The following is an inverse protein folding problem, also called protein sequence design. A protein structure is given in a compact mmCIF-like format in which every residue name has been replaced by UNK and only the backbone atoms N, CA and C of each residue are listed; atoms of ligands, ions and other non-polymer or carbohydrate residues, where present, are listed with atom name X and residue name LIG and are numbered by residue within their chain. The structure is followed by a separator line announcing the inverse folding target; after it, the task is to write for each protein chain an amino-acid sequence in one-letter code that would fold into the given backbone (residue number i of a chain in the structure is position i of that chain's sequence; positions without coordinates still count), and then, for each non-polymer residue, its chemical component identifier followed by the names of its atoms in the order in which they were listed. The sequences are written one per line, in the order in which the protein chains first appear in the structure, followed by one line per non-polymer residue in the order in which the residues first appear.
data_IF_582312312648
#
_entry.id   IF_582312312648
#
_cell.length_a   1.000
_cell.length_b   1.000
_cell.length_c   1.000
_cell.angle_alpha   90.00
_cell.angle_beta   90.00
_cell.angle_gamma   90.00
#
_symmetry.space_group_name_H-M   'P 1'
#
loop_
_entity.id
_entity.type
_entity.pdbx_description
1 polymer ?
#
# COMPACT_ATOMS: atom_id res chain seq x y z
N UNK A 1 16.24 5.21 -0.94
CA UNK A 1 15.35 5.22 -1.36
C UNK A 1 14.16 4.77 -0.25
N UNK A 2 13.17 5.37 -0.18
CA UNK A 2 12.01 4.54 0.58
C UNK A 2 10.95 5.24 -0.16
N UNK A 3 10.41 3.74 -0.93
CA UNK A 3 9.40 4.27 -1.97
C UNK A 3 7.85 4.77 -1.29
N UNK A 4 7.22 5.19 -2.51
CA UNK A 4 5.68 6.06 -1.83
C UNK A 4 5.35 5.64 -0.81
N UNK A 5 5.13 3.87 -1.97
CA UNK A 5 4.20 2.63 -1.03
C UNK A 5 4.30 2.58 0.02
N UNK A 6 6.06 2.98 0.84
CA UNK A 6 5.99 2.77 2.32
C UNK A 6 5.37 3.72 3.47
N UNK A 7 4.64 2.57 3.96
CA UNK A 7 4.32 3.38 5.57
C UNK A 7 5.20 2.92 6.94
N UNK A 8 5.70 4.10 7.39
CA UNK A 8 6.57 3.74 8.66
C UNK A 8 5.59 3.96 9.47
N UNK A 9 5.25 3.29 10.41
CA UNK A 9 4.43 3.24 11.41
C UNK A 9 4.95 3.27 13.10
N UNK A 10 6.10 3.09 13.25
CA UNK A 10 6.65 2.94 14.13
C UNK A 10 7.64 4.31 14.67
N UNK A 11 7.31 5.31 15.37
CA UNK A 11 7.98 6.67 15.81
C UNK A 11 9.34 5.97 15.62
N UNK A 12 9.22 4.92 16.69
CA UNK A 12 10.41 5.13 17.65
C UNK A 12 11.56 4.14 16.67
N UNK A 13 11.38 3.80 15.73
CA UNK A 13 11.52 3.46 14.19
C UNK A 13 12.41 4.46 13.29
N UNK A 14 11.53 5.09 13.43
CA UNK A 14 11.70 6.37 12.85
C UNK A 14 12.33 7.58 13.35
N UNK A 15 12.83 7.21 14.55
CA UNK A 15 13.61 8.48 15.28
C UNK A 15 15.31 7.59 15.30
N UNK A 16 15.21 6.10 15.31
CA UNK A 16 16.11 5.52 15.44
C UNK A 16 17.08 5.55 13.49
N UNK A 17 16.42 5.56 12.98
CA UNK A 17 16.60 5.96 11.59
C UNK A 17 16.81 7.11 11.37
N UNK A 18 16.53 7.80 11.55
CA UNK A 18 17.26 9.59 11.33
C UNK A 18 18.26 9.70 12.48
N UNK A 19 18.57 9.34 13.77
CA UNK A 19 19.72 9.18 14.36
C UNK A 19 20.41 8.51 14.08
N UNK A 20 20.53 7.35 13.47
CA UNK A 20 21.79 6.57 12.17
C UNK A 20 22.03 6.97 11.03
N UNK A 21 21.62 8.00 10.52
CA UNK A 21 21.43 8.42 9.01
C UNK A 21 21.16 7.56 8.42
N UNK A 22 20.15 6.57 8.69
CA UNK A 22 20.11 5.20 7.86
C UNK A 22 18.76 5.14 6.93
N UNK A 23 18.60 4.73 5.90
CA UNK A 23 17.35 4.60 5.22
C UNK A 23 16.83 3.34 5.84
N UNK A 24 15.14 2.91 5.44
CA UNK A 24 15.19 1.64 5.65
C UNK A 24 16.20 0.83 4.32
N UNK A 25 16.55 -0.21 5.22
CA UNK A 25 17.31 -1.12 4.41
C UNK A 25 16.79 -2.82 4.09
N UNK A 26 17.69 -3.22 3.43
CA UNK A 26 16.95 -4.48 3.10
C UNK A 26 16.14 -5.47 4.11
N UNK A 27 14.53 -5.72 3.35
CA UNK A 27 13.67 -6.65 4.24
C UNK A 27 14.42 -7.57 5.61
N UNK A 28 13.97 -7.61 6.23
CA UNK A 28 14.61 -8.58 7.49
C UNK A 28 13.42 -9.33 8.06
N UNK A 29 13.04 -10.74 8.42
CA UNK A 29 12.40 -11.20 8.39
C UNK A 29 12.26 -11.62 10.16
N UNK A 30 11.51 -11.14 10.85
CA UNK A 30 11.06 -11.77 12.48
C UNK A 30 10.87 -13.02 12.28
N UNK A 31 11.33 -13.78 13.81
CA UNK A 31 10.92 -14.94 14.11
C UNK A 31 9.16 -15.61 14.26
N UNK A 32 8.82 -14.20 13.97
CA UNK A 32 7.05 -14.21 14.25
C UNK A 32 6.57 -13.98 12.56
N UNK A 33 7.50 -14.20 11.52
CA UNK A 33 7.32 -13.41 10.68
C UNK A 33 6.55 -14.94 9.72
N UNK A 34 6.62 -16.14 9.88
CA UNK A 34 6.23 -17.74 9.37
C UNK A 34 4.88 -18.04 9.86
N UNK A 35 4.72 -17.58 10.98
CA UNK A 35 3.53 -17.31 11.97
C UNK A 35 2.36 -16.80 11.43
N UNK A 36 2.90 -15.55 11.49
CA UNK A 36 1.92 -14.24 11.05
C UNK A 36 1.18 -14.85 9.08
N UNK A 37 2.59 -15.30 8.67
CA UNK A 37 2.35 -15.23 7.14
C UNK A 37 1.42 -16.34 6.81
N UNK A 38 1.81 -17.45 7.55
CA UNK A 38 0.67 -18.80 7.44
C UNK A 38 -0.52 -19.13 8.37
N UNK A 39 -0.78 -17.62 8.58
CA UNK A 39 -1.90 -17.69 9.34
C UNK A 39 -2.09 -18.88 11.39
N UNK A 40 -0.75 -19.10 11.23
CA UNK A 40 -0.64 -19.27 12.76
C UNK A 40 -0.94 -18.84 14.29
N UNK A 41 -0.61 -17.33 13.82
CA UNK A 41 -0.65 -16.51 14.64
C UNK A 41 -1.59 -15.55 13.85
N UNK A 42 -2.83 -15.07 14.37
CA UNK A 42 -3.93 -13.88 14.28
C UNK A 42 -3.86 -12.92 15.16
N UNK A 43 -4.11 -11.58 14.47
CA UNK A 43 -4.09 -10.58 15.51
C UNK A 43 -3.68 -9.19 14.82
N UNK A 44 -3.22 -8.23 15.74
CA UNK A 44 -2.76 -6.81 15.22
C UNK A 44 -1.33 -6.84 16.00
N UNK A 45 -0.28 -6.92 14.94
CA UNK A 45 1.20 -6.69 15.13
C UNK A 45 1.63 -5.52 14.91
N UNK A 46 2.74 -4.85 15.84
CA UNK A 46 3.24 -3.60 15.98
C UNK A 46 4.31 -4.36 14.99
N UNK A 47 4.22 -3.42 13.61
CA UNK A 47 5.07 -3.88 12.50
C UNK A 47 6.52 -2.26 12.34
N UNK A 48 7.71 -2.46 11.96
CA UNK A 48 8.08 -1.22 11.77
C UNK A 48 8.16 -0.31 10.41
N UNK A 49 7.12 -1.20 9.55
CA UNK A 49 6.73 -0.89 8.16
C UNK A 49 5.66 -1.53 7.58
N UNK A 50 4.73 -0.84 6.94
CA UNK A 50 3.93 -1.12 6.14
C UNK A 50 4.31 -0.98 4.77
N UNK A 51 3.71 -1.89 3.54
CA UNK A 51 3.85 -1.97 2.36
C UNK A 51 2.83 -2.03 1.36
N UNK A 52 2.63 -0.95 0.58
CA UNK A 52 1.36 -0.62 -0.50
C UNK A 52 -0.30 -1.84 0.59
N UNK A 53 -1.20 -1.02 0.78
CA UNK A 53 -2.70 -1.45 1.45
C UNK A 53 -3.32 -1.28 0.36
N UNK A 54 -4.39 -1.82 0.21
CA UNK A 54 -5.41 -2.22 -0.82
C UNK A 54 -6.94 -2.66 -0.05
N UNK A 55 -7.65 -1.59 0.05
CA UNK A 55 -8.99 -1.60 0.23
C UNK A 55 -9.88 -2.08 -1.03
N UNK A 56 -10.64 -3.16 -0.96
CA UNK A 56 -11.67 -3.74 -2.01
C UNK A 56 -12.76 -3.93 -1.90
N UNK A 57 -13.68 -3.77 -2.39
CA UNK A 57 -15.04 -3.46 -1.99
C UNK A 57 -15.59 -5.06 -3.01
N UNK A 58 -16.08 -6.11 -1.65
CA UNK A 58 -15.76 -7.48 -2.37
C UNK A 58 -17.45 -7.59 -2.83
N UNK A 59 -18.10 -6.54 -2.99
CA UNK A 59 -19.41 -6.30 -3.11
C UNK A 59 -20.12 -5.98 -4.36
N UNK A 60 -18.91 -5.64 -5.44
CA UNK A 60 -18.85 -5.07 -6.68
C UNK A 60 -18.57 -6.31 -7.16
N UNK A 61 -19.50 -6.35 -8.46
CA UNK A 61 -19.40 -7.89 -9.25
C UNK A 61 -17.99 -7.37 -10.62
N UNK A 62 -17.44 -6.51 -10.16
CA UNK A 62 -16.57 -5.56 -10.54
C UNK A 62 -15.08 -6.73 -10.29
N UNK A 63 -15.17 -6.68 -8.64
CA UNK A 63 -14.02 -7.42 -7.96
C UNK A 63 -13.96 -9.01 -8.16
N UNK A 64 -14.62 -9.26 -8.98
CA UNK A 64 -14.55 -10.94 -9.44
C UNK A 64 -13.63 -10.83 -10.35
N UNK A 65 -13.37 -9.68 -11.11
CA UNK A 65 -12.35 -9.31 -12.53
C UNK A 65 -10.87 -9.49 -11.91
N UNK A 66 -11.12 -8.93 -10.70
CA UNK A 66 -9.44 -8.95 -10.07
C UNK A 66 -9.15 -9.83 -10.48
N UNK A 67 -7.51 -9.84 -11.23
CA UNK A 67 -7.03 -11.44 -11.68
C UNK A 67 -5.31 -11.01 -11.28
N UNK A 68 -4.63 -11.53 -10.43
CA UNK A 68 -3.47 -11.23 -10.27
C UNK A 68 -2.67 -11.97 -11.47
N UNK A 69 -3.29 -13.06 -11.74
CA UNK A 69 -2.57 -14.50 -11.97
C UNK A 69 -3.31 -15.28 -13.06
N UNK A 70 -3.40 -15.59 -14.55
CA UNK A 70 -2.06 -15.25 -15.08
C UNK A 70 -2.39 -13.65 -15.51
N UNK A 71 -0.94 -12.99 -15.70
CA UNK A 71 -1.29 -11.52 -16.40
C UNK A 71 -2.34 -11.34 -17.19
N UNK A 72 -3.12 -10.36 -17.35
CA UNK A 72 -4.08 -9.96 -18.88
C UNK A 72 -3.54 -9.80 -19.63
N UNK A 73 -3.98 -10.46 -21.20
CA UNK A 73 -3.40 -10.41 -22.21
C UNK A 73 -2.64 -9.51 -23.04
N UNK A 74 -3.45 -7.86 -22.50
CA UNK A 74 -2.90 -6.74 -22.69
C UNK A 74 -1.76 -5.92 -22.31
N UNK A 75 -1.25 -7.14 -20.60
CA UNK A 75 -0.03 -6.76 -20.19
C UNK A 75 1.35 -6.70 -20.63
N UNK A 76 2.26 -5.39 -20.81
CA UNK A 76 3.22 -5.81 -21.54
C UNK A 76 4.52 -4.70 -20.37
N UNK A 77 3.96 -4.90 -19.21
CA UNK A 77 5.23 -3.95 -18.38
C UNK A 77 5.96 -4.98 -17.44
N UNK A 78 6.94 -4.53 -16.38
CA UNK A 78 7.67 -5.70 -16.08
C UNK A 78 6.38 -6.21 -14.78
N UNK A 79 7.39 -7.37 -15.48
CA UNK A 79 6.01 -8.91 -14.73
C UNK A 79 6.63 -8.17 -12.67
N UNK A 80 5.75 -7.25 -12.02
CA UNK A 80 6.03 -7.30 -10.73
C UNK A 80 4.67 -7.44 -10.11
N UNK A 81 4.52 -7.75 -9.00
CA UNK A 81 2.73 -8.43 -8.20
C UNK A 81 2.05 -7.19 -8.43
N UNK A 82 2.53 -5.83 -7.69
CA UNK A 82 1.69 -4.82 -7.45
C UNK A 82 1.19 -4.36 -8.62
N UNK A 83 2.13 -4.30 -9.55
CA UNK A 83 1.62 -3.72 -11.21
C UNK A 83 0.85 -4.29 -11.99
N UNK A 84 0.91 -5.68 -11.88
CA UNK A 84 0.19 -6.50 -12.53
C UNK A 84 -1.64 -6.34 -11.62
N UNK A 85 -1.07 -6.56 -10.57
CA UNK A 85 -2.36 -6.23 -9.72
C UNK A 85 -2.94 -4.80 -10.75
N UNK A 86 -2.61 -3.33 -9.88
CA UNK A 86 -3.07 -2.49 -10.78
C UNK A 86 -3.55 -2.22 -11.69
N UNK A 87 -2.88 -2.73 -12.74
CA UNK A 87 -2.94 -3.24 -14.02
C UNK A 87 -4.54 -4.15 -14.12
N UNK A 88 -4.55 -4.70 -13.60
CA UNK A 88 -6.23 -5.72 -13.75
C UNK A 88 -6.92 -4.87 -12.88
N UNK A 89 -6.56 -4.53 -11.77
CA UNK A 89 -7.26 -3.17 -11.17
C UNK A 89 -8.11 -2.39 -11.81
N UNK A 90 -7.59 -1.49 -12.68
CA UNK A 90 -7.61 -0.54 -13.90
C UNK A 90 -8.80 -1.13 -14.66
N UNK A 91 -8.56 -2.45 -15.30
CA UNK A 91 -9.31 -2.96 -15.99
C UNK A 91 -10.68 -3.38 -15.35
N UNK A 92 -11.15 -3.38 -14.55
CA UNK A 92 -12.18 -4.34 -13.67
C UNK A 92 -12.94 -3.23 -13.42
N UNK A 93 -12.11 -2.11 -12.98
CA UNK A 93 -13.42 -0.78 -12.56
C UNK A 93 -12.42 0.54 -12.53
N UNK A 94 -12.61 1.63 -12.54
CA UNK A 94 -12.30 2.77 -11.85
C UNK A 94 -11.68 2.82 -10.50
N UNK A 95 -10.04 2.85 -10.28
CA UNK A 95 -9.73 2.50 -8.39
C UNK A 95 -9.90 4.21 -8.16
N UNK A 96 -10.35 4.83 -7.11
CA UNK A 96 -9.31 5.37 -6.23
C UNK A 96 -8.33 5.31 -5.56
N UNK A 97 -7.28 6.87 -5.89
CA UNK A 97 -5.94 6.64 -5.43
C UNK A 97 -5.88 7.28 -4.55
N UNK A 98 -4.54 6.80 -3.13
CA UNK A 98 -3.92 7.42 -1.97
C UNK A 98 -3.90 8.93 -2.14
N UNK A 99 -4.19 9.79 -1.95
CA UNK A 99 -2.98 11.13 -2.08
C UNK A 99 -1.75 10.73 -1.73
N UNK A 100 -0.59 11.86 -2.23
CA UNK A 100 0.70 11.61 -1.69
C UNK A 100 0.67 12.32 -0.43
N UNK A 101 1.68 12.27 0.51
CA UNK A 101 1.57 12.57 1.68
C UNK A 101 2.39 13.94 1.82
N UNK A 102 1.38 14.94 2.89
CA UNK A 102 1.75 16.35 2.69
C UNK A 102 2.85 16.91 2.54
N UNK A 103 3.02 17.81 1.67
CA UNK A 103 4.70 18.79 1.29
C UNK A 103 4.65 19.47 3.17
N UNK A 104 5.86 19.52 3.46
CA UNK A 104 5.90 20.50 4.63
C UNK A 104 5.24 21.53 4.39
N UNK A 105 4.95 22.26 3.48
CA UNK A 105 4.03 23.92 3.61
C UNK A 105 2.66 23.28 3.41
N UNK A 106 2.06 22.40 3.05
CA UNK A 106 0.59 22.02 3.47
C UNK A 106 0.39 21.44 4.81
N UNK A 107 -1.64 21.79 4.69
CA UNK A 107 -2.05 21.33 6.11
C UNK A 107 -3.07 20.79 5.81
N UNK A 108 -3.52 19.98 7.25
CA UNK A 108 -4.27 19.26 7.55
C UNK A 108 -5.56 19.63 6.92
N UNK A 109 -6.06 20.47 6.67
CA UNK A 109 -7.29 20.58 6.16
C UNK A 109 -7.52 20.79 4.15
N UNK A 110 -6.21 20.81 3.87
CA UNK A 110 -5.82 20.59 2.33
C UNK A 110 -5.86 19.19 2.56
N UNK A 111 -5.47 18.55 3.38
CA UNK A 111 -5.14 17.08 3.10
C UNK A 111 -6.87 16.15 3.28
N UNK A 112 -7.64 16.92 3.95
CA UNK A 112 -9.20 16.95 4.48
C UNK A 112 -9.72 17.10 2.65
N UNK A 113 -9.29 17.95 2.11
CA UNK A 113 -10.14 18.59 1.05
C UNK A 113 -9.51 17.54 -0.01
N UNK A 114 -8.32 16.67 -0.13
CA UNK A 114 -7.69 15.78 -0.96
C UNK A 114 -9.07 14.37 -1.22
N UNK A 115 -9.04 14.14 0.45
CA UNK A 115 -9.81 13.21 0.62
C UNK A 115 -10.81 13.25 0.40
N UNK A 116 -11.37 14.53 0.74
CA UNK A 116 -13.15 14.70 -0.32
C UNK A 116 -13.33 14.36 -1.65
N UNK A 117 -12.12 15.16 -2.11
CA UNK A 117 -12.13 14.76 -3.58
C UNK A 117 -11.84 13.39 -4.19
N UNK A 118 -11.27 12.28 -3.25
CA UNK A 118 -10.63 11.01 -3.47
C UNK A 118 -12.19 10.65 -3.50
N UNK A 119 -12.68 11.18 -2.51
CA UNK A 119 -14.29 10.25 -2.00
C UNK A 119 -15.16 10.82 -3.29
N UNK A 120 -15.42 11.91 -3.43
CA UNK A 120 -16.41 11.90 -4.67
C UNK A 120 -15.84 11.10 -5.93
N UNK A 121 -14.95 11.49 -6.02
CA UNK A 121 -14.37 10.26 -7.37
C UNK A 121 -14.60 8.68 -7.51
N UNK A 122 -14.62 8.35 -6.09
CA UNK A 122 -14.64 6.87 -5.88
C UNK A 122 -16.24 6.84 -6.10
N UNK A 123 -17.37 7.80 -5.89
CA UNK A 123 -18.87 7.64 -5.73
C UNK A 123 -19.36 7.82 -7.51
#
# INVERSE_FOLDING_TARGET
FIDVDNFLTNPQTLNLLIAENKTVGFYKRTPDYLQIREWKRLGCFPVPMVHSTFLIDLRKEASDKLVFYPPHQDYTWTFDDIIVFAFSSRQAEHYGYLPIPLKPHQTLEEDIENLIHVQIEAM
#
